data_IF_673415377655
#
_entry.id   IF_673415377655
#
_cell.length_a   1.000
_cell.length_b   1.000
_cell.length_c   1.000
_cell.angle_alpha   90.00
_cell.angle_beta   90.00
_cell.angle_gamma   90.00
#
_symmetry.space_group_name_H-M   'P 1'
#
loop_
_entity.id
_entity.type
_entity.pdbx_description
1 polymer ?
#
# COMPACT_ATOMS: atom_id res chain seq x y z
N UNK A 1 -2.32 -40.66 11.32
CA UNK A 1 -1.73 -39.17 10.33
C UNK A 1 -0.30 -39.41 9.85
N UNK A 2 -0.67 -39.71 8.87
CA UNK A 2 1.05 -39.51 8.50
C UNK A 2 2.09 -38.27 8.46
N UNK A 3 1.06 -36.90 8.20
CA UNK A 3 1.76 -35.83 7.88
C UNK A 3 0.84 -34.83 9.34
N UNK A 4 0.58 -34.70 10.36
CA UNK A 4 -0.08 -33.93 10.74
C UNK A 4 -0.06 -32.34 10.65
N UNK A 5 0.21 -31.86 9.86
CA UNK A 5 0.36 -30.42 9.31
C UNK A 5 -0.73 -30.40 8.34
N UNK A 6 -0.96 -31.84 7.64
CA UNK A 6 -2.06 -31.66 6.22
C UNK A 6 -3.43 -31.10 7.01
N UNK A 7 -3.59 -29.89 5.84
CA UNK A 7 -5.54 -29.46 6.09
C UNK A 7 -6.32 -30.76 6.54
N UNK A 8 -7.05 -30.34 7.80
CA UNK A 8 -8.37 -31.12 7.74
C UNK A 8 -9.37 -31.61 6.73
N UNK A 9 -9.59 -30.67 5.60
CA UNK A 9 -10.85 -30.78 4.36
C UNK A 9 -9.73 -31.74 3.77
N UNK A 10 -8.47 -31.74 3.13
CA UNK A 10 -8.14 -32.48 2.39
C UNK A 10 -7.59 -33.38 2.47
N UNK A 11 -7.52 -34.13 4.02
CA UNK A 11 -7.81 -35.14 4.51
C UNK A 11 -9.15 -36.09 4.48
N UNK A 12 -9.68 -35.27 4.81
CA UNK A 12 -11.21 -36.10 4.71
C UNK A 12 -11.69 -36.03 3.58
N UNK A 13 -11.34 -35.28 2.50
CA UNK A 13 -11.65 -35.29 0.96
C UNK A 13 -10.92 -36.48 0.83
N UNK A 14 -9.91 -36.92 0.87
CA UNK A 14 -8.40 -38.11 0.57
C UNK A 14 -8.88 -39.22 0.95
N UNK A 15 -9.96 -39.30 2.23
CA UNK A 15 -9.48 -40.75 3.00
C UNK A 15 -10.99 -40.81 2.10
N UNK A 16 -12.28 -39.69 1.95
CA UNK A 16 -13.47 -40.16 1.54
C UNK A 16 -13.71 -40.64 -0.02
N UNK A 17 -12.38 -39.83 -0.47
CA UNK A 17 -12.47 -40.84 -1.86
C UNK A 17 -11.79 -41.63 -2.23
N UNK A 18 -11.30 -42.50 -0.73
CA UNK A 18 -10.30 -43.78 -1.22
C UNK A 18 -11.46 -44.65 -0.22
N UNK A 19 -12.22 -44.79 0.41
CA UNK A 19 -13.18 -44.68 1.72
C UNK A 19 -14.45 -45.86 1.00
N UNK A 20 -14.36 -47.27 0.90
CA UNK A 20 -15.76 -48.54 0.63
C UNK A 20 -16.91 -47.47 0.79
N UNK A 21 -17.64 -47.79 -0.18
CA UNK A 21 -19.11 -47.17 0.33
C UNK A 21 -20.46 -47.28 1.32
N UNK A 22 -19.62 -49.12 1.97
CA UNK A 22 -20.49 -49.18 3.06
C UNK A 22 -19.63 -48.70 4.02
N UNK A 23 -18.01 -48.20 4.14
CA UNK A 23 -17.41 -47.73 5.30
C UNK A 23 -17.70 -46.25 5.48
N UNK A 24 -18.26 -45.45 3.93
CA UNK A 24 -18.64 -43.92 3.70
C UNK A 24 -19.84 -43.94 4.90
N UNK A 25 -20.96 -44.92 4.90
CA UNK A 25 -21.85 -44.62 5.24
C UNK A 25 -21.72 -44.37 6.72
N UNK A 26 -20.91 -45.51 6.92
CA UNK A 26 -20.60 -45.49 8.73
C UNK A 26 -19.73 -44.64 9.04
N UNK A 27 -19.02 -43.51 8.36
CA UNK A 27 -18.20 -42.39 8.46
C UNK A 27 -19.10 -40.99 9.81
N UNK A 28 -18.54 -40.52 10.35
CA UNK A 28 -19.83 -39.66 11.28
C UNK A 28 -19.31 -37.89 9.71
N UNK A 29 -20.40 -37.14 10.17
CA UNK A 29 -20.48 -35.96 9.71
C UNK A 29 -18.69 -34.87 9.52
N UNK A 30 -18.46 -34.59 8.30
CA UNK A 30 -17.38 -33.64 8.17
C UNK A 30 -17.27 -32.43 9.53
N UNK A 31 -18.11 -32.38 10.40
CA UNK A 31 -17.97 -31.76 11.44
C UNK A 31 -17.58 -32.67 12.51
N UNK A 32 -18.25 -34.02 12.47
CA UNK A 32 -17.40 -35.02 13.21
C UNK A 32 -15.99 -35.47 13.37
N UNK A 33 -16.02 -35.90 11.74
CA UNK A 33 -14.06 -35.63 12.02
C UNK A 33 -13.44 -34.54 11.86
N UNK A 34 -13.63 -33.35 11.73
CA UNK A 34 -13.08 -32.30 11.93
C UNK A 34 -12.89 -31.98 13.08
N UNK A 35 -13.93 -32.76 14.41
CA UNK A 35 -13.97 -32.35 15.52
C UNK A 35 -12.74 -33.32 16.05
N UNK A 36 -12.80 -34.49 15.58
CA UNK A 36 -11.70 -35.70 15.61
C UNK A 36 -10.08 -35.10 15.25
N UNK A 37 -10.16 -34.40 14.52
CA UNK A 37 -8.71 -34.29 13.57
C UNK A 37 -8.73 -32.96 14.51
N UNK A 38 -9.58 -32.22 14.88
CA UNK A 38 -8.99 -30.98 15.87
C UNK A 38 -8.76 -31.60 17.67
N UNK A 39 -9.47 -32.52 18.19
CA UNK A 39 -8.70 -33.51 18.86
C UNK A 39 -7.07 -33.84 18.95
N UNK A 40 -7.30 -34.35 17.66
CA UNK A 40 -5.70 -34.75 17.83
C UNK A 40 -4.49 -33.68 17.32
N UNK A 41 -4.80 -33.15 16.61
CA UNK A 41 -3.94 -31.73 16.63
C UNK A 41 -3.55 -31.53 18.53
N UNK A 42 -4.68 -31.17 19.16
CA UNK A 42 -4.38 -30.58 20.45
C UNK A 42 -3.43 -32.06 21.09
N UNK A 43 -3.91 -32.88 20.73
CA UNK A 43 -3.00 -34.05 21.50
C UNK A 43 -1.64 -33.88 21.25
N UNK A 44 -1.34 -33.76 20.23
CA UNK A 44 0.35 -33.31 18.99
C UNK A 44 0.82 -31.98 19.78
N UNK A 45 -0.10 -30.61 19.82
CA UNK A 45 1.06 -29.57 19.32
C UNK A 45 0.22 -28.52 20.78
N UNK A 46 -0.71 -29.23 21.77
CA UNK A 46 -1.31 -28.93 23.18
C UNK A 46 -2.08 -28.04 22.62
N UNK A 47 -2.86 -27.16 23.37
CA UNK A 47 -4.13 -26.45 23.25
C UNK A 47 -3.83 -25.01 23.40
N UNK A 48 -3.53 -24.38 21.88
CA UNK A 48 -3.11 -23.33 21.24
C UNK A 48 -4.15 -22.02 21.11
N UNK A 49 -5.13 -22.44 20.80
CA UNK A 49 -5.61 -21.43 21.07
C UNK A 49 -6.81 -20.90 22.05
N UNK A 50 -6.25 -19.57 22.54
CA UNK A 50 -6.19 -18.96 23.99
C UNK A 50 -6.90 -17.68 23.64
N UNK A 51 -7.54 -17.09 23.79
CA UNK A 51 -7.89 -15.42 23.78
C UNK A 51 -7.09 -14.79 24.31
N UNK A 52 -6.36 -15.04 25.57
CA UNK A 52 -4.98 -14.63 26.31
C UNK A 52 -3.93 -14.78 25.60
N UNK A 53 -3.05 -14.12 24.96
CA UNK A 53 -1.80 -15.10 24.50
C UNK A 53 -0.45 -15.01 25.26
N UNK A 54 -0.59 -14.31 25.92
CA UNK A 54 -0.32 -14.86 27.29
C UNK A 54 0.21 -16.30 27.77
N UNK A 55 -1.08 -16.98 27.71
CA UNK A 55 -1.37 -18.33 28.42
C UNK A 55 -1.09 -19.16 27.17
N UNK A 56 -0.68 -18.79 25.93
CA UNK A 56 -0.23 -19.58 24.72
C UNK A 56 1.02 -20.47 25.01
N UNK A 57 1.03 -21.88 24.80
CA UNK A 57 2.24 -22.43 24.75
C UNK A 57 2.19 -22.78 23.61
N UNK A 58 4.16 -22.48 22.30
CA UNK A 58 4.25 -22.79 21.20
C UNK A 58 5.43 -24.31 21.83
N UNK A 59 5.02 -24.84 21.04
CA UNK A 59 5.50 -26.39 21.01
C UNK A 59 5.94 -26.27 19.68
N UNK A 60 7.96 -27.05 20.17
CA UNK A 60 9.00 -27.01 19.17
C UNK A 60 8.83 -28.40 18.32
N UNK A 61 7.75 -28.66 18.20
CA UNK A 61 7.32 -29.58 16.72
C UNK A 61 6.14 -28.38 15.41
N UNK A 62 6.28 -27.05 15.98
CA UNK A 62 6.02 -26.05 15.27
C UNK A 62 6.64 -25.11 14.94
N UNK A 63 7.86 -24.70 15.69
CA UNK A 63 8.80 -24.11 15.68
C UNK A 63 9.72 -24.51 14.59
N UNK A 64 10.53 -25.50 14.71
CA UNK A 64 11.82 -25.99 14.35
C UNK A 64 11.77 -26.84 13.47
N UNK A 65 12.53 -26.20 12.21
CA UNK A 65 13.04 -26.66 10.77
C UNK A 65 14.36 -26.80 10.63
N UNK A 66 14.35 -28.17 10.52
CA UNK A 66 16.12 -28.62 10.13
C UNK A 66 16.84 -28.47 11.09
N UNK A 67 16.21 -28.17 12.77
CA UNK A 67 17.33 -28.50 13.84
C UNK A 67 17.43 -26.59 14.21
N UNK A 68 16.63 -26.10 14.04
CA UNK A 68 16.72 -24.68 13.62
C UNK A 68 15.44 -23.78 14.20
N UNK A 69 15.26 -22.67 14.93
CA UNK A 69 13.93 -22.56 15.77
C UNK A 69 13.64 -21.24 14.37
N UNK A 70 12.19 -21.56 14.27
CA UNK A 70 11.84 -20.08 12.98
C UNK A 70 11.05 -18.94 13.92
N UNK A 71 10.71 -19.39 15.15
CA UNK A 71 10.39 -18.02 16.18
C UNK A 71 11.87 -17.34 16.40
N UNK A 72 11.79 -15.90 15.78
CA UNK A 72 12.87 -15.06 15.95
C UNK A 72 12.95 -14.18 17.20
N UNK A 73 11.71 -13.83 17.49
CA UNK A 73 10.84 -12.69 18.87
C UNK A 73 9.63 -13.36 19.40
N UNK A 74 9.74 -13.11 21.13
CA UNK A 74 8.80 -13.21 21.53
C UNK A 74 8.75 -12.00 22.78
N UNK A 75 7.88 -11.29 22.78
CA UNK A 75 7.83 -10.19 23.91
C UNK A 75 7.51 -10.75 25.27
N UNK A 76 6.79 -12.06 25.20
CA UNK A 76 6.63 -12.37 26.82
C UNK A 76 7.79 -12.53 27.59
N UNK A 77 9.09 -12.71 26.78
CA UNK A 77 10.31 -12.93 27.00
C UNK A 77 11.45 -11.42 27.79
N UNK A 78 10.50 -10.62 27.37
CA UNK A 78 11.16 -9.40 27.81
C UNK A 78 10.31 -8.26 28.10
N UNK A 79 9.00 -8.33 28.29
CA UNK A 79 7.70 -7.71 28.82
C UNK A 79 6.85 -8.58 29.40
N UNK A 80 7.16 -9.26 30.51
CA UNK A 80 6.51 -10.05 31.23
C UNK A 80 4.98 -9.86 31.97
N UNK A 81 3.88 -10.01 32.25
CA UNK A 81 2.56 -10.16 31.97
C UNK A 81 2.05 -9.43 31.55
N UNK A 82 2.93 -9.12 30.25
CA UNK A 82 1.64 -8.10 29.52
C UNK A 82 1.11 -8.88 28.30
N UNK A 83 -0.36 -8.29 28.05
CA UNK A 83 -1.24 -9.51 27.27
C UNK A 83 -1.00 -9.56 25.88
N UNK A 84 -0.51 -8.26 25.39
CA UNK A 84 -0.23 -7.77 23.81
C UNK A 84 0.66 -7.93 23.46
N UNK A 85 0.87 -9.45 23.03
CA UNK A 85 2.13 -10.53 22.91
C UNK A 85 2.27 -9.79 21.40
N UNK A 86 3.89 -9.47 21.07
CA UNK A 86 4.25 -9.71 20.03
C UNK A 86 5.08 -11.14 19.44
N UNK A 87 4.99 -11.52 18.37
CA UNK A 87 5.77 -12.98 17.95
C UNK A 87 5.75 -12.73 16.91
N UNK A 88 7.61 -12.72 16.62
CA UNK A 88 8.55 -12.87 15.24
C UNK A 88 8.43 -14.36 14.55
N UNK A 89 8.48 -14.72 13.65
CA UNK A 89 8.30 -16.04 12.50
C UNK A 89 9.33 -15.95 11.38
N UNK A 90 10.47 -16.22 11.45
CA UNK A 90 11.77 -16.18 10.04
C UNK A 90 11.32 -17.17 8.81
N UNK A 91 11.21 -17.33 7.82
CA UNK A 91 11.14 -18.03 7.07
C UNK A 91 12.28 -17.54 6.04
N UNK A 92 13.29 -16.17 5.92
CA UNK A 92 14.46 -16.13 5.11
C UNK A 92 15.17 -14.94 5.76
N UNK A 93 16.58 -15.53 6.04
CA UNK A 93 17.66 -14.64 6.73
C UNK A 93 18.14 -14.07 4.97
N UNK A 94 18.90 -12.83 5.30
CA UNK A 94 20.01 -12.37 4.05
C UNK A 94 18.98 -11.81 3.02
N UNK A 95 18.26 -10.42 3.01
CA UNK A 95 18.47 -9.60 1.50
C UNK A 95 18.72 -7.99 2.42
N UNK A 96 18.76 -7.25 0.82
CA UNK A 96 19.06 -5.55 1.32
C UNK A 96 18.13 -4.80 1.03
N UNK A 97 16.96 -5.37 -0.06
CA UNK A 97 15.76 -4.52 0.01
C UNK A 97 14.20 -5.31 0.16
N UNK A 98 13.54 -4.84 1.32
CA UNK A 98 12.19 -5.35 1.63
C UNK A 98 10.73 -4.22 1.31
N UNK A 99 10.19 -5.22 1.62
CA UNK A 99 8.76 -5.04 1.28
C UNK A 99 7.77 -5.47 2.70
N UNK A 100 6.83 -4.53 3.10
CA UNK A 100 6.26 -4.46 4.14
C UNK A 100 4.92 -4.23 3.88
N UNK A 101 3.77 -5.55 4.62
CA UNK A 101 2.40 -5.37 4.18
C UNK A 101 2.00 -5.92 5.79
N UNK A 102 0.51 -5.52 5.72
CA UNK A 102 -0.61 -6.06 7.17
C UNK A 102 -1.58 -7.10 6.49
N UNK A 103 -1.67 -8.11 6.87
CA UNK A 103 -2.96 -8.45 6.70
C UNK A 103 -3.85 -9.41 7.65
N UNK A 104 -4.92 -9.28 7.88
CA UNK A 104 -5.98 -9.10 9.46
C UNK A 104 -6.65 -10.63 8.99
N UNK A 105 -7.14 -10.96 7.39
CA UNK A 105 -7.76 -12.07 7.32
C UNK A 105 -7.16 -13.56 7.82
N UNK A 106 -6.02 -13.52 8.01
CA UNK A 106 -5.15 -14.83 8.39
C UNK A 106 -4.52 -14.45 9.81
N UNK A 107 -4.79 -13.86 10.45
CA UNK A 107 -4.41 -13.34 11.98
C UNK A 107 -5.18 -14.39 12.71
N UNK A 108 -4.51 -15.09 13.43
CA UNK A 108 -5.15 -16.01 14.46
C UNK A 108 -5.89 -15.10 15.23
N UNK A 109 -7.08 -15.44 16.33
CA UNK A 109 -7.85 -15.20 16.14
C UNK A 109 -7.50 -13.88 17.99
N UNK A 110 -6.36 -14.07 18.63
CA UNK A 110 -5.33 -13.56 19.55
C UNK A 110 -4.72 -12.33 19.41
N UNK A 111 -4.91 -12.52 17.79
CA UNK A 111 -3.78 -11.08 17.48
C UNK A 111 -5.24 -10.76 16.34
N UNK A 112 -4.89 -9.02 16.23
CA UNK A 112 -5.61 -7.75 15.55
C UNK A 112 -5.00 -8.25 13.87
N UNK A 113 -3.37 -8.52 14.03
CA UNK A 113 -2.99 -8.76 12.23
C UNK A 113 -2.15 -9.34 12.65
N UNK A 114 -1.26 -9.94 11.21
CA UNK A 114 -0.31 -10.40 10.92
C UNK A 114 0.78 -9.60 9.69
N UNK A 115 1.84 -8.86 10.30
CA UNK A 115 2.44 -8.28 9.77
C UNK A 115 3.56 -8.49 9.08
N UNK A 116 3.69 -8.57 7.61
CA UNK A 116 4.65 -9.43 7.10
C UNK A 116 5.98 -9.01 6.57
N UNK A 117 6.60 -9.09 6.55
CA UNK A 117 7.81 -8.42 5.68
C UNK A 117 8.59 -9.44 4.86
N UNK A 118 8.75 -8.77 3.33
CA UNK A 118 9.60 -9.49 2.66
C UNK A 118 10.87 -8.96 1.92
N UNK A 119 11.45 -9.75 1.23
CA UNK A 119 12.85 -9.65 0.76
C UNK A 119 12.61 -9.97 -0.73
N UNK A 120 13.44 -8.55 -1.46
CA UNK A 120 13.39 -8.60 -3.06
C UNK A 120 14.92 -8.77 -2.65
N UNK A 121 14.70 -10.04 -3.80
CA UNK A 121 16.10 -10.63 -4.59
C UNK A 121 15.69 -11.00 -6.01
N UNK A 122 17.19 -10.39 -6.94
CA UNK A 122 16.60 -10.05 -8.04
C UNK A 122 15.10 -9.75 -8.80
N UNK A 123 14.37 -9.33 -8.44
CA UNK A 123 13.11 -8.64 -8.34
C UNK A 123 12.45 -9.57 -8.05
N UNK A 124 12.54 -10.79 -7.72
CA UNK A 124 11.49 -11.71 -6.85
C UNK A 124 11.33 -11.82 -5.44
N UNK A 125 10.09 -11.33 -5.24
CA UNK A 125 9.75 -11.53 -3.45
C UNK A 125 9.94 -12.57 -2.83
N UNK A 126 10.40 -12.75 -1.68
CA UNK A 126 10.53 -13.82 -1.15
C UNK A 126 10.10 -13.47 0.45
N UNK A 127 9.15 -14.34 1.13
CA UNK A 127 8.12 -14.10 2.42
C UNK A 127 9.27 -14.33 3.90
N UNK A 128 9.78 -12.99 4.20
CA UNK A 128 11.32 -13.47 5.17
C UNK A 128 10.42 -13.40 6.63
N UNK A 129 9.46 -12.55 7.00
CA UNK A 129 9.21 -12.69 8.35
C UNK A 129 7.12 -12.40 8.68
N UNK A 130 7.05 -13.34 9.49
CA UNK A 130 5.41 -13.10 9.85
C UNK A 130 5.54 -12.31 11.24
N UNK A 131 4.99 -11.40 11.63
CA UNK A 131 4.75 -10.74 13.01
C UNK A 131 3.66 -10.73 13.02
N UNK A 132 3.00 -11.31 14.69
CA UNK A 132 1.79 -11.49 14.79
C UNK A 132 1.30 -10.12 16.23
N UNK A 133 0.86 -9.80 15.49
CA UNK A 133 0.53 -8.04 15.94
C UNK A 133 -0.71 -7.87 17.05
N UNK A 134 -0.60 -7.43 18.40
CA UNK A 134 -1.91 -7.28 18.97
C UNK A 134 -3.02 -5.89 18.53
N UNK A 135 -2.21 -5.16 17.95
CA UNK A 135 -2.91 -3.76 17.19
C UNK A 135 -2.13 -3.25 16.28
N UNK A 136 -2.53 -1.92 15.88
CA UNK A 136 -2.04 -1.16 14.56
C UNK A 136 -1.61 0.13 15.20
N UNK A 137 -1.19 0.66 16.41
CA UNK A 137 -0.68 1.24 17.19
C UNK A 137 0.51 1.04 16.63
N UNK A 138 1.82 2.37 16.52
CA UNK A 138 2.73 2.64 16.45
C UNK A 138 4.28 2.14 17.10
N UNK A 139 3.89 1.62 18.48
CA UNK A 139 4.53 0.66 19.22
C UNK A 139 4.78 -0.65 19.00
N UNK A 140 3.53 -1.34 18.35
CA UNK A 140 3.48 -2.59 18.38
C UNK A 140 4.65 -2.77 16.60
N UNK A 141 4.65 -1.80 15.38
CA UNK A 141 5.58 -2.08 14.32
C UNK A 141 6.89 -1.70 14.96
N UNK A 142 6.92 -0.90 15.67
CA UNK A 142 8.24 -0.63 16.17
C UNK A 142 9.51 -1.76 16.89
N UNK A 143 8.18 -1.95 17.52
CA UNK A 143 8.60 -3.33 18.32
C UNK A 143 9.41 -4.87 17.48
N UNK A 144 8.27 -5.00 16.38
CA UNK A 144 8.34 -6.30 15.56
C UNK A 144 10.11 -5.43 14.55
N UNK A 145 9.62 -4.06 14.33
CA UNK A 145 11.15 -3.69 13.45
C UNK A 145 12.08 -3.53 14.05
N UNK A 146 12.33 -3.53 15.33
CA UNK A 146 13.39 -3.29 16.30
C UNK A 146 14.30 -4.74 16.31
N UNK A 147 13.16 -5.97 16.63
CA UNK A 147 13.68 -7.49 16.59
C UNK A 147 13.75 -7.67 14.99
N UNK A 148 13.36 -7.43 14.17
CA UNK A 148 14.01 -7.32 13.02
C UNK A 148 15.01 -7.34 12.34
N UNK A 149 15.47 -5.91 12.82
CA UNK A 149 17.06 -5.10 12.48
C UNK A 149 17.86 -5.90 13.87
N UNK A 150 17.73 -6.15 14.73
CA UNK A 150 19.15 -7.13 15.41
C UNK A 150 19.40 -8.20 14.98
N UNK A 151 18.20 -8.98 14.51
CA UNK A 151 18.51 -10.49 13.49
C UNK A 151 19.35 -10.36 12.21
N UNK A 152 19.06 -8.87 11.47
CA UNK A 152 19.62 -8.65 10.45
C UNK A 152 20.69 -7.92 10.21
N UNK A 153 20.94 -7.44 11.57
CA UNK A 153 22.59 -6.61 11.52
C UNK A 153 23.68 -7.27 11.55
N UNK A 154 25.10 -6.77 11.00
CA UNK A 154 24.73 -5.15 10.57
C UNK A 154 24.57 -4.76 9.33
N UNK A 155 23.32 -5.61 8.78
CA UNK A 155 23.13 -5.43 7.29
C UNK A 155 21.52 -4.23 7.34
N UNK A 156 21.84 -3.31 7.15
CA UNK A 156 20.35 -2.21 6.72
C UNK A 156 19.33 -2.36 5.72
N UNK A 157 18.65 -2.31 5.17
CA UNK A 157 17.80 -2.23 4.02
C UNK A 157 18.21 -1.28 3.34
N UNK A 158 18.64 -1.06 2.45
CA UNK A 158 18.94 0.37 1.29
C UNK A 158 17.39 1.02 1.19
N UNK A 159 16.19 0.46 0.81
CA UNK A 159 14.87 0.74 0.41
C UNK A 159 13.94 0.05 0.86
N UNK A 160 13.08 0.22 1.72
CA UNK A 160 11.74 0.07 2.15
C UNK A 160 10.29 0.48 1.31
N UNK A 161 9.40 -0.65 0.81
CA UNK A 161 8.41 -0.05 0.29
C UNK A 161 7.00 -0.41 1.27
N UNK A 162 6.22 0.25 0.98
CA UNK A 162 4.86 0.38 2.15
C UNK A 162 3.79 0.96 1.56
N UNK A 163 2.66 0.36 2.18
CA UNK A 163 1.48 1.06 1.89
C UNK A 163 1.46 2.57 2.83
N UNK A 164 0.50 3.27 2.96
CA UNK A 164 0.17 4.33 3.09
C UNK A 164 -0.25 4.62 4.52
N UNK A 165 0.03 3.46 5.65
CA UNK A 165 -0.29 3.53 6.88
C UNK A 165 0.63 4.42 7.94
N UNK A 166 0.30 5.11 8.41
CA UNK A 166 0.56 6.68 9.23
C UNK A 166 1.68 5.86 10.58
N UNK A 167 0.97 5.09 10.93
CA UNK A 167 1.77 4.39 12.22
C UNK A 167 3.03 3.54 11.73
N UNK A 168 2.33 2.54 10.95
CA UNK A 168 3.66 1.97 10.01
C UNK A 168 5.17 2.87 9.34
N UNK A 169 4.55 3.76 8.65
CA UNK A 169 5.40 4.85 7.72
C UNK A 169 6.22 5.05 9.12
N UNK A 170 5.58 5.76 10.60
CA UNK A 170 6.68 6.03 11.54
C UNK A 170 7.40 5.36 11.85
N UNK A 171 7.28 4.32 12.59
CA UNK A 171 7.96 2.95 12.72
C UNK A 171 9.12 2.42 11.55
N UNK A 172 8.66 2.56 10.55
CA UNK A 172 10.29 2.35 9.96
C UNK A 172 11.23 3.49 9.71
N UNK A 173 10.55 4.38 9.72
CA UNK A 173 11.48 5.90 9.31
C UNK A 173 12.08 5.89 11.06
N UNK A 174 11.92 5.75 11.90
CA UNK A 174 12.20 5.58 13.25
C UNK A 174 13.74 3.89 13.33
N UNK A 175 12.87 3.19 12.69
CA UNK A 175 13.89 2.06 13.50
C UNK A 175 14.70 2.29 12.14
N UNK A 176 14.72 2.43 10.82
CA UNK A 176 15.40 2.69 9.84
C UNK A 176 15.90 3.88 9.17
N UNK A 177 16.57 4.95 9.53
CA UNK A 177 16.70 6.32 8.82
C UNK A 177 17.21 6.19 8.20
N UNK A 178 18.04 5.40 7.70
CA UNK A 178 19.32 5.39 6.73
C UNK A 178 18.21 5.03 5.33
N UNK A 179 17.26 3.89 5.47
CA UNK A 179 16.68 3.45 4.53
C UNK A 179 16.21 4.72 3.90
N UNK A 180 15.57 4.36 2.63
CA UNK A 180 14.88 5.47 1.44
C UNK A 180 13.77 4.67 1.81
N UNK A 181 12.58 5.06 2.01
CA UNK A 181 10.85 4.64 2.36
C UNK A 181 10.67 5.36 1.02
N UNK A 182 9.61 4.48 0.30
CA UNK A 182 8.65 4.94 -0.45
C UNK A 182 7.26 4.39 -0.34
N UNK A 183 5.75 4.98 -0.80
CA UNK A 183 4.41 4.31 -1.28
C UNK A 183 4.80 3.61 -2.04
N UNK A 184 4.23 2.43 -2.26
CA UNK A 184 3.60 1.33 -3.57
C UNK A 184 2.37 2.46 -4.19
N UNK A 185 2.99 2.09 -5.29
CA UNK A 185 1.78 2.97 -6.55
C UNK A 185 0.19 2.32 -6.66
N UNK A 186 0.39 0.97 -6.42
CA UNK A 186 -1.18 0.21 -5.72
C UNK A 186 -1.82 0.16 -4.79
N UNK A 187 -1.16 0.77 -3.90
CA UNK A 187 -1.94 1.07 -2.65
C UNK A 187 -1.98 2.71 -2.48
N UNK A 188 -1.82 3.72 -3.57
CA UNK A 188 -1.54 5.03 -3.64
C UNK A 188 -3.34 4.90 -4.33
N UNK A 189 -3.15 4.31 -5.64
CA UNK A 189 -4.19 3.85 -6.89
C UNK A 189 -5.42 3.67 -5.73
N UNK A 190 -4.92 2.22 -5.18
CA UNK A 190 -6.20 1.74 -4.48
C UNK A 190 -7.27 2.84 -3.56
N UNK A 191 -6.25 3.83 -2.95
CA UNK A 191 -6.71 4.72 -2.34
C UNK A 191 -7.37 6.17 -2.68
N UNK A 192 -6.93 6.33 -3.90
CA UNK A 192 -7.41 7.66 -5.01
C UNK A 192 -8.81 6.95 -5.32
N UNK A 193 -8.53 6.06 -5.69
CA UNK A 193 -9.98 5.11 -6.50
C UNK A 193 -11.31 5.00 -5.43
N UNK A 194 -10.81 4.48 -4.02
CA UNK A 194 -11.78 4.70 -2.95
C UNK A 194 -12.45 5.70 -2.74
N UNK A 195 -11.61 6.87 -2.54
CA UNK A 195 -12.10 8.41 -2.53
C UNK A 195 -13.06 8.39 -3.75
N UNK A 196 -12.44 8.27 -4.80
CA UNK A 196 -13.12 8.55 -6.09
C UNK A 196 -14.79 8.20 -5.71
N UNK A 197 -14.91 6.77 -5.33
CA UNK A 197 -16.49 6.68 -5.10
C UNK A 197 -17.20 6.72 -3.86
N UNK A 198 -15.92 7.12 -2.72
CA UNK A 198 -16.83 7.61 -1.75
C UNK A 198 -17.65 9.26 -2.11
N UNK A 199 -16.96 9.85 -3.00
CA UNK A 199 -17.69 10.97 -3.12
C UNK A 199 -18.50 10.98 -4.76
N UNK A 200 -19.00 10.10 -4.81
CA UNK A 200 -20.14 9.95 -5.76
C UNK A 200 -19.60 9.58 -7.43
N UNK A 201 -18.11 10.03 -7.66
CA UNK A 201 -17.91 10.05 -8.86
C UNK A 201 -17.88 8.76 -9.63
N UNK A 202 -19.05 8.01 -9.73
CA UNK A 202 -18.87 6.88 -10.48
C UNK A 202 -19.81 7.02 -11.74
N UNK A 203 -21.23 7.53 -11.66
CA UNK A 203 -21.57 8.10 -12.24
C UNK A 203 -21.17 8.51 -13.80
N UNK A 204 -20.22 9.83 -13.05
CA UNK A 204 -19.18 10.64 -13.95
C UNK A 204 -18.25 9.97 -14.89
N UNK A 205 -17.91 8.60 -14.33
CA UNK A 205 -16.88 8.38 -14.82
C UNK A 205 -17.43 6.92 -16.32
N UNK A 206 -18.49 6.47 -15.35
CA UNK A 206 -19.16 6.01 -16.59
C UNK A 206 -20.05 6.69 -17.70
N UNK A 207 -20.25 8.19 -17.64
CA UNK A 207 -20.41 8.75 -18.81
C UNK A 207 -19.91 7.96 -20.18
N UNK A 208 -20.20 8.26 -21.28
CA UNK A 208 -19.77 7.45 -22.43
C UNK A 208 -19.15 9.09 -23.21
N UNK A 209 -20.10 9.94 -22.78
CA UNK A 209 -20.18 11.08 -23.49
C UNK A 209 -18.41 11.86 -23.03
N UNK A 210 -18.12 12.83 -23.62
CA UNK A 210 -16.62 13.47 -23.91
C UNK A 210 -16.39 14.22 -22.09
N UNK A 211 -17.43 14.63 -21.32
CA UNK A 211 -17.30 14.66 -19.63
C UNK A 211 -17.04 13.65 -19.08
N UNK A 212 -17.66 12.50 -19.43
CA UNK A 212 -17.15 11.03 -18.79
C UNK A 212 -15.86 10.72 -18.82
N UNK A 213 -15.08 10.94 -20.83
CA UNK A 213 -13.88 10.76 -21.30
C UNK A 213 -13.04 11.49 -20.88
N UNK A 214 -13.01 13.04 -20.05
CA UNK A 214 -12.49 13.77 -19.57
C UNK A 214 -12.41 13.38 -17.74
N UNK A 215 -13.17 12.99 -17.48
CA UNK A 215 -13.22 12.32 -16.24
C UNK A 215 -12.08 10.92 -15.77
N UNK A 216 -12.55 10.42 -16.82
CA UNK A 216 -11.31 9.00 -16.94
C UNK A 216 -9.83 9.56 -17.23
N UNK A 217 -9.58 10.38 -18.21
CA UNK A 217 -8.50 10.87 -18.76
C UNK A 217 -7.91 11.36 -17.24
N UNK A 218 -8.41 12.31 -16.47
CA UNK A 218 -7.82 13.03 -15.70
C UNK A 218 -7.93 12.34 -14.34
N UNK A 219 -8.17 10.74 -14.01
CA UNK A 219 -8.20 10.21 -12.90
C UNK A 219 -7.17 9.57 -13.38
N UNK A 220 -6.51 8.93 -14.62
CA UNK A 220 -5.70 8.22 -15.16
C UNK A 220 -4.30 8.91 -14.78
N UNK A 221 -4.59 10.12 -15.45
CA UNK A 221 -3.17 11.00 -15.63
C UNK A 221 -3.27 11.74 -14.17
N UNK A 222 -3.64 11.28 -12.72
CA UNK A 222 -3.44 11.74 -11.71
C UNK A 222 -2.54 10.61 -10.94
N UNK A 223 -2.98 9.18 -11.79
CA UNK A 223 -2.04 8.65 -11.06
C UNK A 223 -0.59 8.28 -11.53
N UNK A 224 -0.54 9.20 -13.15
CA UNK A 224 0.67 9.08 -13.59
C UNK A 224 1.46 10.15 -13.29
N UNK A 225 1.13 11.23 -12.49
CA UNK A 225 2.06 11.70 -11.94
C UNK A 225 3.07 11.18 -10.98
N UNK A 226 2.76 10.12 -10.57
CA UNK A 226 3.56 9.45 -10.22
C UNK A 226 4.96 8.71 -10.97
N UNK A 227 4.69 8.98 -12.38
CA UNK A 227 5.64 8.31 -12.86
C UNK A 227 6.73 9.71 -13.61
N UNK A 228 6.45 10.55 -13.26
CA UNK A 228 7.39 12.04 -14.38
C UNK A 228 8.47 12.74 -13.05
N UNK A 229 9.07 13.19 -13.03
CA UNK A 229 10.26 13.47 -12.23
C UNK A 229 9.14 14.55 -11.10
N UNK A 230 9.77 14.26 -9.45
CA UNK A 230 9.15 15.35 -8.93
C UNK A 230 8.84 16.96 -9.03
N UNK A 231 10.11 17.56 -9.29
CA UNK A 231 10.05 18.91 -9.60
C UNK A 231 8.61 19.30 -11.13
N UNK A 232 8.62 18.36 -11.63
CA UNK A 232 7.17 18.45 -12.76
C UNK A 232 5.89 18.28 -11.96
N UNK A 233 5.92 17.31 -10.98
CA UNK A 233 4.47 17.06 -10.23
C UNK A 233 3.65 18.33 -10.06
N UNK A 234 3.87 19.26 -9.40
CA UNK A 234 3.23 20.21 -9.29
C UNK A 234 2.94 21.30 -10.57
N UNK A 235 3.60 21.27 -11.47
CA UNK A 235 2.95 21.56 -12.68
C UNK A 235 1.90 21.36 -13.61
N UNK A 236 2.24 19.21 -13.62
CA UNK A 236 1.55 18.68 -14.25
C UNK A 236 0.68 18.44 -13.33
N UNK A 237 -0.10 18.56 -12.48
CA UNK A 237 -1.32 18.51 -11.53
C UNK A 237 -1.95 19.95 -11.71
N UNK A 238 -1.62 20.88 -11.94
CA UNK A 238 -2.02 22.19 -12.54
C UNK A 238 -2.73 22.08 -13.35
N UNK A 239 -1.69 21.74 -14.57
CA UNK A 239 -2.46 21.11 -15.96
C UNK A 239 -3.04 20.49 -15.85
N UNK A 240 -3.40 19.19 -15.46
CA UNK A 240 -4.72 18.32 -14.97
C UNK A 240 -5.66 18.95 -14.74
N UNK A 241 -5.82 19.76 -13.78
CA UNK A 241 -6.97 20.72 -13.04
C UNK A 241 -7.73 21.57 -14.28
N UNK A 242 -6.60 22.07 -14.99
CA UNK A 242 -7.09 22.95 -15.60
C UNK A 242 -7.66 22.67 -17.56
N UNK A 243 -7.53 21.28 -17.33
CA UNK A 243 -8.11 20.90 -18.87
C UNK A 243 -9.16 19.58 -18.20
N UNK A 244 -9.28 19.17 -17.21
CA UNK A 244 -10.50 18.71 -16.78
C UNK A 244 -12.25 19.22 -16.84
N UNK A 245 -12.73 18.43 -16.82
CA UNK A 245 -13.96 18.39 -17.25
C UNK A 245 -14.94 18.96 -15.84
N UNK A 246 -15.81 19.72 -15.40
CA UNK A 246 -16.44 19.94 -14.44
C UNK A 246 -16.95 19.09 -13.06
N UNK A 247 -16.98 19.49 -12.32
CA UNK A 247 -17.49 18.64 -11.07
C UNK A 247 -16.19 17.96 -9.98
N UNK A 248 -14.75 17.80 -10.85
CA UNK A 248 -13.87 17.65 -10.21
C UNK A 248 -13.09 18.03 -9.35
N UNK A 249 -13.57 19.34 -9.08
CA UNK A 249 -13.14 20.40 -8.41
C UNK A 249 -12.80 20.06 -6.58
N UNK A 250 -13.52 19.30 -6.45
CA UNK A 250 -13.65 18.78 -4.68
C UNK A 250 -12.62 18.15 -4.63
N UNK A 251 -12.48 16.80 -5.81
CA UNK A 251 -11.85 15.35 -5.88
C UNK A 251 -10.31 16.18 -5.79
N UNK A 252 -10.10 17.13 -7.26
CA UNK A 252 -8.88 17.64 -7.14
C UNK A 252 -8.26 18.25 -5.55
N UNK A 253 -9.23 19.02 -4.99
CA UNK A 253 -8.98 19.75 -3.56
C UNK A 253 -8.51 18.74 -2.41
N UNK A 254 -9.10 17.36 -2.60
CA UNK A 254 -8.79 16.06 -1.59
C UNK A 254 -7.19 15.77 -2.37
N UNK A 255 -7.11 15.37 -3.52
CA UNK A 255 -5.65 14.78 -3.92
C UNK A 255 -4.42 16.32 -3.72
N UNK A 256 -5.10 17.01 -3.73
CA UNK A 256 -3.65 18.04 -3.62
C UNK A 256 -3.47 17.84 -2.25
N UNK A 257 -4.41 18.38 -1.17
CA UNK A 257 -4.13 17.73 0.27
C UNK A 257 -3.78 16.72 0.88
N UNK A 258 -3.58 15.69 -0.04
CA UNK A 258 -3.23 14.22 0.49
C UNK A 258 -1.58 13.99 -0.24
N UNK A 259 -1.10 14.35 -1.45
CA UNK A 259 -0.24 14.04 -2.26
C UNK A 259 0.65 15.09 -3.17
N UNK A 260 -0.14 16.68 -2.69
CA UNK A 260 0.83 17.59 -3.29
C UNK A 260 1.09 18.81 -2.91
N UNK A 261 0.18 19.31 -1.91
CA UNK A 261 0.53 19.96 -1.10
C UNK A 261 -0.39 21.52 -1.44
N UNK A 262 -1.09 22.11 -0.73
CA UNK A 262 -1.35 23.47 -1.09
C UNK A 262 -0.83 24.95 -0.84
N UNK A 263 -1.06 25.65 -1.88
CA UNK A 263 -0.70 27.29 -1.70
C UNK A 263 -1.70 28.15 -0.63
N UNK A 264 -1.25 29.03 -0.23
CA UNK A 264 -2.36 29.92 0.67
C UNK A 264 -3.92 30.22 -0.09
N UNK A 265 -3.54 30.93 -1.28
CA UNK A 265 -4.81 31.02 -2.28
C UNK A 265 -5.81 29.45 -2.40
N UNK A 266 -4.46 28.48 -2.57
CA UNK A 266 -5.67 26.83 -2.51
C UNK A 266 -6.24 26.72 -1.67
N UNK A 267 -5.46 26.99 -0.32
CA UNK A 267 -6.11 26.66 1.10
C UNK A 267 -7.46 27.48 1.56
N UNK A 268 -7.40 28.87 1.19
CA UNK A 268 -8.64 29.78 1.52
C UNK A 268 -9.87 29.47 0.81
N UNK A 269 -9.27 29.80 -0.80
CA UNK A 269 -10.32 29.10 -1.78
C UNK A 269 -11.10 28.58 -2.25
N UNK A 270 -10.43 27.14 -1.38
CA UNK A 270 -11.34 25.86 -1.25
C UNK A 270 -11.44 25.14 -2.52
N UNK A 271 -12.49 24.01 -2.94
CA UNK A 271 -12.45 23.72 -3.93
C UNK A 271 -12.42 24.66 -4.72
N UNK A 272 -13.08 25.82 -5.03
CA UNK A 272 -13.34 26.47 -5.76
C UNK A 272 -11.79 26.85 -7.10
N UNK A 273 -11.00 26.44 -5.97
CA UNK A 273 -9.21 26.90 -6.39
C UNK A 273 -8.86 25.71 -7.80
N UNK A 274 -9.44 24.48 -7.92
CA UNK A 274 -9.65 23.98 -8.19
C UNK A 274 -10.48 23.76 -9.33
N UNK A 275 -11.50 24.81 -9.65
CA UNK A 275 -12.66 24.57 -10.50
C UNK A 275 -12.00 24.77 -12.08
N UNK A 276 -12.18 23.96 -13.11
CA UNK A 276 -11.92 24.58 -14.81
C UNK A 276 -11.74 26.23 -14.68
N UNK A 277 -10.73 26.32 -15.64
CA UNK A 277 -10.75 28.08 -15.33
C UNK A 277 -10.46 28.93 -14.41
N UNK A 278 -10.09 28.32 -13.11
CA UNK A 278 -9.89 29.24 -11.77
C UNK A 278 -8.56 30.15 -12.43
N UNK A 279 -7.51 30.08 -12.90
CA UNK A 279 -5.79 30.42 -13.39
C UNK A 279 -6.66 31.68 -14.37
N UNK A 280 -7.48 31.66 -15.08
CA UNK A 280 -7.92 32.75 -15.94
C UNK A 280 -8.44 33.72 -15.41
N UNK A 281 -9.20 33.76 -13.98
CA UNK A 281 -9.59 34.74 -13.41
C UNK A 281 -8.97 35.72 -12.57
N UNK A 282 -7.17 35.11 -12.21
CA UNK A 282 -6.24 35.71 -11.72
C UNK A 282 -5.73 36.63 -12.85
N UNK A 283 -5.76 36.26 -14.02
CA UNK A 283 -5.49 37.56 -15.04
C UNK A 283 -6.69 38.78 -15.01
N UNK A 284 -7.59 38.66 -15.07
CA UNK A 284 -8.69 39.40 -15.41
C UNK A 284 -8.87 40.02 -14.11
N UNK A 285 -8.58 39.85 -12.64
CA UNK A 285 -8.85 40.31 -11.35
C UNK A 285 -8.17 41.50 -11.23
N UNK A 286 -8.00 42.60 -11.75
CA UNK A 286 -7.60 43.81 -11.19
C UNK A 286 -9.00 44.66 -11.69
N UNK A 287 -9.96 44.44 -11.03
CA UNK A 287 -11.19 45.41 -11.23
C UNK A 287 -12.53 44.63 -10.74
N UNK A 288 -13.13 45.80 -9.60
CA UNK A 288 -14.17 45.34 -8.99
C UNK A 288 -15.29 44.12 -8.46
N UNK A 289 -15.02 44.65 -6.69
CA UNK A 289 -16.46 43.68 -5.84
C UNK A 289 -17.28 43.47 -6.62
N UNK A 290 -17.79 42.05 -6.53
CA UNK A 290 -19.12 41.51 -6.78
C UNK A 290 -19.31 40.41 -5.43
N UNK A 291 -20.22 40.67 -4.91
CA UNK A 291 -20.69 40.37 -3.48
C UNK A 291 -21.19 39.03 -3.41
N UNK A 292 -21.66 38.27 -4.76
CA UNK A 292 -22.34 36.88 -4.90
C UNK A 292 -21.65 35.78 -4.60
N UNK A 293 -20.55 35.96 -4.27
CA UNK A 293 -19.87 34.71 -4.14
C UNK A 293 -19.20 33.60 -2.73
N UNK A 294 -20.37 34.29 -1.64
CA UNK A 294 -20.36 33.79 -0.45
C UNK A 294 -21.13 32.83 0.28
N UNK A 295 -21.97 32.46 -0.77
CA UNK A 295 -22.51 31.33 -0.52
C UNK A 295 -22.50 29.95 -1.25
N UNK A 296 -21.83 29.86 -2.14
CA UNK A 296 -21.13 28.91 -2.87
C UNK A 296 -19.81 28.59 -2.35
N UNK A 297 -18.79 29.41 -2.17
CA UNK A 297 -17.43 29.34 -1.39
C UNK A 297 -18.57 29.18 -0.11
N UNK A 298 -18.94 29.03 1.23
CA UNK A 298 -19.71 28.34 2.24
C UNK A 298 -19.80 27.13 2.05
N UNK A 299 -20.89 26.85 0.61
CA UNK A 299 -20.95 24.96 0.48
C UNK A 299 -19.87 24.07 0.31
N UNK A 300 -19.31 24.99 -0.66
CA UNK A 300 -17.67 24.19 -1.18
C UNK A 300 -16.76 24.37 0.14
N UNK A 301 -16.89 25.00 1.48
CA UNK A 301 -15.88 25.20 2.23
C UNK A 301 -15.02 23.95 2.49
N UNK A 302 -13.82 23.58 2.83
CA UNK A 302 -13.53 22.61 3.26
C UNK A 302 -14.08 22.27 4.91
N UNK A 303 -14.76 22.88 5.04
CA UNK A 303 -15.19 22.56 6.62
C UNK A 303 -15.57 21.13 6.85
N UNK A 304 -15.83 20.09 6.50
CA UNK A 304 -16.32 18.94 6.25
C UNK A 304 -14.71 18.06 6.43
N UNK A 305 -13.77 18.51 5.72
CA UNK A 305 -12.67 17.33 5.76
C UNK A 305 -11.49 17.80 6.85
N UNK A 306 -11.55 18.46 7.58
CA UNK A 306 -10.25 18.91 8.68
C UNK A 306 -10.68 18.29 9.71
N UNK A 307 -12.11 17.95 10.25
CA UNK A 307 -12.53 16.78 11.28
C UNK A 307 -12.58 15.49 11.34
N UNK A 308 -12.14 15.11 9.74
CA UNK A 308 -12.04 13.76 9.30
C UNK A 308 -10.33 13.19 9.57
N UNK A 309 -9.38 14.26 9.33
CA UNK A 309 -8.03 14.03 9.60
C UNK A 309 -7.04 15.37 10.10
N UNK A 310 -7.79 15.78 11.06
CA UNK A 310 -7.20 16.50 12.26
C UNK A 310 -5.42 15.65 12.66
N UNK A 311 -4.70 17.49 12.68
CA UNK A 311 -3.18 17.37 13.19
C UNK A 311 -2.47 15.83 13.10
N UNK A 312 -2.62 15.13 12.05
CA UNK A 312 -1.89 13.68 11.74
C UNK A 312 -1.06 14.11 10.75
N UNK A 313 -0.14 14.91 10.74
CA UNK A 313 0.49 15.41 9.16
C UNK A 313 2.16 14.58 10.22
N UNK A 314 2.46 13.86 9.23
CA UNK A 314 3.44 13.20 9.19
C UNK A 314 4.78 14.17 8.50
N UNK A 315 5.50 14.65 9.96
CA UNK A 315 6.79 15.58 9.37
C UNK A 315 8.21 14.72 8.46
N UNK A 316 7.61 14.59 7.65
CA UNK A 316 9.11 14.35 6.52
C UNK A 316 10.28 15.70 6.37
N UNK A 317 11.62 15.40 6.77
CA UNK A 317 12.60 15.95 6.99
C UNK A 317 12.52 16.74 5.72
N UNK A 318 13.14 17.93 6.09
CA UNK A 318 13.13 18.79 4.80
C UNK A 318 13.79 18.33 4.17
N UNK A 319 14.11 17.88 2.77
CA UNK A 319 15.62 18.55 2.23
C UNK A 319 16.74 19.53 2.46
N UNK A 320 17.89 19.56 2.38
CA UNK A 320 18.80 20.37 2.84
C UNK A 320 18.43 21.49 2.47
N UNK A 321 18.68 22.69 2.81
CA UNK A 321 18.23 24.17 2.27
C UNK A 321 19.35 24.40 0.99
N UNK A 322 18.69 24.85 0.10
CA UNK A 322 18.96 25.48 -1.05
C UNK A 322 20.04 26.32 -1.18
N UNK A 323 20.88 26.55 -1.34
CA UNK A 323 21.79 27.44 -1.15
C UNK A 323 21.28 28.73 -1.32
N UNK A 324 20.96 29.77 -0.72
CA UNK A 324 20.54 31.22 -1.11
C UNK A 324 21.20 32.35 -1.95
N UNK A 325 20.69 31.89 -3.33
CA UNK A 325 21.61 32.98 -4.25
C UNK A 325 21.08 34.11 -3.64
N UNK A 326 22.06 35.53 -4.04
CA UNK A 326 22.44 37.04 -3.55
C UNK A 326 21.30 37.60 -4.21
N UNK A 327 20.19 38.26 -3.55
CA UNK A 327 19.64 39.51 -3.88
C UNK A 327 20.21 40.68 -4.58
N UNK A 328 20.10 40.07 -6.00
CA UNK A 328 20.36 41.56 -7.40
C UNK A 328 18.88 42.36 -7.70
N UNK A 329 18.51 43.38 -7.03
CA UNK A 329 17.65 43.92 -7.81
C UNK A 329 17.37 44.02 -9.59
N UNK A 330 16.11 43.40 -9.99
CA UNK A 330 16.42 44.19 -11.21
C UNK A 330 15.25 45.65 -10.83
N UNK A 331 15.84 46.64 -11.69
CA UNK A 331 15.43 47.87 -12.17
C UNK A 331 14.25 47.33 -13.39
N UNK A 332 12.99 48.27 -13.26
CA UNK A 332 11.87 47.91 -14.47
C UNK A 332 10.74 47.03 -14.57
N UNK A 333 9.74 47.67 -14.70
CA UNK A 333 8.37 46.66 -14.94
C UNK A 333 8.24 45.57 -15.76
N UNK A 334 7.81 44.58 -15.36
CA UNK A 334 7.41 43.68 -16.08
C UNK A 334 6.45 42.91 -15.17
N UNK A 335 5.11 42.85 -14.75
CA UNK A 335 4.08 42.04 -13.64
C UNK A 335 4.52 40.66 -14.27
N UNK A 336 5.68 40.23 -13.89
CA UNK A 336 5.98 38.70 -14.67
C UNK A 336 4.65 37.55 -13.32
N UNK A 337 3.38 37.56 -13.79
CA UNK A 337 2.56 36.57 -13.09
C UNK A 337 3.31 35.16 -12.83
N UNK A 338 3.70 35.36 -11.89
CA UNK A 338 4.77 33.70 -11.06
C UNK A 338 3.32 32.65 -10.99
N UNK A 339 3.58 31.51 -12.33
CA UNK A 339 3.06 30.28 -11.92
C UNK A 339 2.20 29.83 -10.81
N UNK A 340 1.16 29.53 -11.02
CA UNK A 340 0.54 28.82 -9.55
C UNK A 340 1.54 27.49 -9.07
N UNK A 341 2.01 26.93 -10.09
CA UNK A 341 3.28 25.86 -9.46
C UNK A 341 3.87 26.21 -9.07
N UNK A 342 4.43 27.15 -9.10
CA UNK A 342 5.87 27.89 -8.25
C UNK A 342 5.60 28.62 -7.00
N UNK A 343 4.48 28.84 -7.00
CA UNK A 343 3.60 29.59 -5.39
C UNK A 343 3.96 28.67 -4.29
N UNK A 344 4.68 29.28 -3.03
CA UNK A 344 5.18 27.80 -1.88
C UNK A 344 3.89 27.48 -1.42
N UNK A 345 3.76 26.17 -1.15
CA UNK A 345 3.41 25.61 -0.42
C UNK A 345 3.34 25.91 1.06
N UNK A 346 2.20 26.49 1.44
CA UNK A 346 1.84 26.49 2.51
C UNK A 346 1.54 25.42 3.90
N UNK A 347 0.67 24.89 3.58
CA UNK A 347 -0.01 23.34 3.81
C UNK A 347 0.25 22.61 3.38
N UNK A 348 1.50 21.49 3.85
CA UNK A 348 2.65 20.16 2.90
C UNK A 348 1.14 19.29 2.65
N UNK A 349 1.49 18.13 1.79
CA UNK A 349 0.56 17.26 1.45
C UNK A 349 1.11 16.43 3.03
N UNK A 350 -0.51 15.45 3.31
CA UNK A 350 -0.42 14.31 4.25
C UNK A 350 1.00 13.24 3.92
N UNK A 351 1.11 12.96 2.31
CA UNK A 351 1.70 12.23 1.88
C UNK A 351 3.08 12.82 0.43
N UNK A 352 4.01 13.48 0.94
CA UNK A 352 4.78 14.13 0.01
C UNK A 352 5.08 13.73 -1.10
N UNK A 353 5.54 14.72 -1.99
CA UNK A 353 5.98 14.17 -3.59
C UNK A 353 6.94 12.87 -3.52
N UNK A 354 8.13 12.88 -2.88
CA UNK A 354 9.09 12.51 -2.61
C UNK A 354 9.02 10.75 -1.82
N UNK A 355 7.89 10.63 -1.56
CA UNK A 355 7.59 9.61 -0.67
C UNK A 355 6.52 8.65 -1.69
N UNK A 356 5.77 8.95 -2.27
CA UNK A 356 4.81 7.94 -3.47
C UNK A 356 5.19 8.26 -4.82
N UNK A 357 6.32 9.49 -5.30
CA UNK A 357 6.68 9.08 -6.20
C UNK A 357 7.27 7.94 -6.71
N UNK A 358 7.47 7.35 -8.23
CA UNK A 358 8.24 6.27 -8.61
C UNK A 358 8.82 6.69 -9.61
N UNK A 359 9.62 7.32 -9.94
CA UNK A 359 10.19 8.07 -11.19
C UNK A 359 11.27 7.11 -11.31
N UNK A 360 12.12 7.30 -10.40
CA UNK A 360 13.83 6.71 -10.79
C UNK A 360 13.54 5.06 -10.38
N UNK A 361 12.19 4.34 -10.35
CA UNK A 361 12.14 2.81 -10.39
C UNK A 361 11.38 2.67 -11.43
N UNK A 362 10.26 3.78 -12.16
CA UNK A 362 9.82 3.28 -13.19
C UNK A 362 10.86 3.08 -14.38
N UNK A 363 12.39 3.95 -14.47
CA UNK A 363 13.14 4.03 -15.01
C UNK A 363 14.04 2.77 -15.11
N UNK A 364 14.62 2.71 -13.90
CA UNK A 364 15.31 1.81 -13.53
C UNK A 364 14.34 0.24 -13.36
N UNK A 365 13.17 -0.06 -14.14
CA UNK A 365 12.63 -1.15 -14.00
C UNK A 365 12.63 -1.95 -12.70
N UNK A 366 12.37 -0.75 -11.26
CA UNK A 366 12.58 -1.51 -9.91
C UNK A 366 10.99 -1.75 -10.00
N UNK A 367 10.62 -2.07 -8.72
CA UNK A 367 9.30 -2.51 -8.33
C UNK A 367 8.93 -0.99 -8.15
N UNK A 368 7.67 -1.07 -8.54
CA UNK A 368 7.15 0.27 -8.47
C UNK A 368 5.61 0.10 -7.78
N UNK A 369 5.40 -0.96 -7.79
CA UNK A 369 4.08 -1.86 -6.49
C UNK A 369 4.84 -2.75 -5.65
N UNK A 370 3.99 -3.32 -5.11
CA UNK A 370 3.52 -4.58 -3.84
C UNK A 370 3.07 -5.35 -4.34
N UNK A 371 3.22 -5.75 -5.81
CA UNK A 371 1.99 -6.85 -6.16
C UNK A 371 2.36 -8.52 -5.91
N UNK A 372 4.06 -8.12 -5.86
CA UNK A 372 4.66 -9.56 -5.56
C UNK A 372 4.39 -9.65 -3.86
N UNK A 373 4.35 -9.12 -3.39
CA UNK A 373 3.56 -9.06 -1.86
C UNK A 373 2.02 -9.59 -1.95
N UNK A 374 1.21 -9.19 -2.27
CA UNK A 374 0.10 -9.39 -2.34
C UNK A 374 -0.19 -10.83 -3.04
N UNK A 375 0.79 -11.05 -4.01
CA UNK A 375 0.67 -12.54 -5.12
C UNK A 375 1.39 -13.41 -3.16
N UNK A 376 1.97 -13.24 -2.80
CA UNK A 376 2.68 -14.15 -2.57
C UNK A 376 1.63 -14.00 -1.04
N UNK A 377 0.98 -12.87 -0.36
CA UNK A 377 0.28 -13.03 0.71
C UNK A 377 -0.88 -13.81 0.23
N UNK A 378 -1.60 -13.93 -1.25
CA UNK A 378 -2.95 -14.16 -1.43
C UNK A 378 -2.28 -16.26 -1.34
N UNK A 379 -1.15 -16.48 -1.70
CA UNK A 379 -1.02 -17.93 -1.96
C UNK A 379 -0.82 -18.47 -0.32
N UNK A 380 -0.15 -17.66 0.24
CA UNK A 380 -0.05 -18.19 1.98
C UNK A 380 -1.30 -18.11 2.54
N UNK A 381 -2.60 -17.02 2.04
CA UNK A 381 -3.94 -17.37 2.37
C UNK A 381 -5.04 -17.88 1.61
N UNK A 382 -4.37 -18.80 0.87
CA UNK A 382 -5.19 -19.88 0.06
C UNK A 382 -5.09 -21.02 0.58
N UNK A 383 -4.62 -21.39 1.47
CA UNK A 383 -4.04 -22.43 3.10
C UNK A 383 -5.23 -22.19 3.47
N UNK A 384 -5.57 -21.08 4.13
CA UNK A 384 -6.07 -20.96 5.70
C UNK A 384 -7.34 -19.85 5.55
N UNK A 385 -8.02 -20.57 6.51
CA UNK A 385 -9.51 -19.75 6.54
C UNK A 385 -9.32 -18.29 7.45
N UNK A 386 -10.39 -18.17 7.41
CA UNK A 386 -10.64 -16.91 8.21
C UNK A 386 -10.00 -16.98 9.75
N UNK A 387 -9.30 -16.09 10.25
CA UNK A 387 -8.80 -16.17 11.54
C UNK A 387 -8.30 -17.84 12.14
N UNK A 388 -7.49 -18.53 11.28
CA UNK A 388 -7.02 -19.77 11.37
C UNK A 388 -6.80 -19.95 12.88
N UNK A 389 -6.80 -21.45 13.10
CA UNK A 389 -6.19 -21.79 14.51
C UNK A 389 -4.49 -21.23 14.96
N UNK A 390 -4.08 -21.07 15.67
CA UNK A 390 -2.49 -20.79 15.78
C UNK A 390 -1.83 -22.00 15.27
N UNK A 391 -2.10 -22.67 15.37
CA UNK A 391 -1.41 -24.13 15.34
C UNK A 391 -1.69 -24.00 13.91
N UNK A 392 -2.46 -24.06 13.01
CA UNK A 392 -2.44 -24.10 11.58
C UNK A 392 -2.29 -22.92 10.47
N UNK A 393 -1.45 -21.80 11.84
CA UNK A 393 -1.29 -20.89 11.09
C UNK A 393 0.80 -20.97 11.03
N UNK A 394 0.83 -22.14 11.86
CA UNK A 394 2.48 -21.60 12.46
C UNK A 394 2.58 -23.48 11.40
N UNK A 395 1.85 -24.44 11.48
CA UNK A 395 2.09 -25.07 10.62
C UNK A 395 2.39 -24.61 8.79
N UNK A 396 1.40 -23.27 8.46
CA UNK A 396 1.70 -22.47 7.20
C UNK A 396 2.79 -22.08 6.95
N UNK A 397 3.41 -21.89 7.80
CA UNK A 397 4.58 -20.64 8.24
C UNK A 397 5.64 -22.12 8.15
N UNK A 398 5.76 -23.25 8.69
CA UNK A 398 6.35 -24.07 9.11
C UNK A 398 6.68 -24.60 7.18
N UNK A 399 5.77 -25.18 6.53
CA UNK A 399 5.49 -25.60 5.33
C UNK A 399 5.90 -24.20 4.44
N UNK A 400 5.77 -23.79 4.75
CA UNK A 400 6.11 -22.33 3.14
C UNK A 400 7.53 -21.95 3.05
N UNK A 401 8.54 -22.39 4.59
CA UNK A 401 10.03 -21.89 4.57
C UNK A 401 10.53 -22.74 3.16
N UNK A 402 10.83 -24.31 3.01
CA UNK A 402 11.41 -24.48 1.57
C UNK A 402 10.82 -23.88 0.74
N UNK A 403 10.09 -23.41 0.56
CA UNK A 403 9.16 -22.80 -0.76
C UNK A 403 9.99 -21.62 -0.64
N UNK A 404 9.77 -20.08 0.13
CA UNK A 404 10.57 -19.07 0.32
C UNK A 404 11.96 -19.32 0.27
N UNK A 405 12.90 -19.99 0.64
CA UNK A 405 14.12 -20.42 0.35
C UNK A 405 14.67 -21.14 -0.78
N UNK A 406 13.78 -21.60 -1.59
CA UNK A 406 14.00 -21.59 -2.88
C UNK A 406 13.72 -20.91 -3.84
N UNK A 407 12.79 -19.75 -3.40
CA UNK A 407 12.51 -18.66 -4.36
C UNK A 407 13.31 -17.45 -4.25
N UNK A 408 14.35 -17.64 -3.34
CA UNK A 408 15.20 -17.29 -2.45
C UNK A 408 16.50 -17.79 -3.16
N UNK A 409 16.71 -18.36 -3.07
CA UNK A 409 17.61 -19.42 -4.35
C UNK A 409 17.84 -19.31 -5.60
N UNK A 410 16.65 -19.60 -5.88
CA UNK A 410 16.50 -19.48 -7.41
C UNK A 410 16.91 -18.32 -8.00
N UNK A 411 15.88 -16.92 -7.29
CA UNK A 411 16.30 -15.46 -8.12
C UNK A 411 17.87 -15.36 -7.98
N UNK A 412 18.39 -16.18 -7.08
CA UNK A 412 19.93 -15.63 -7.45
C UNK A 412 20.88 -16.47 -8.07
N UNK A 413 20.47 -17.61 -8.89
CA UNK A 413 20.87 -18.67 -9.70
C UNK A 413 19.93 -18.60 -11.21
N UNK A 414 18.42 -17.99 -11.52
CA UNK A 414 18.37 -18.21 -12.50
C UNK A 414 17.35 -16.86 -13.06
N UNK A 415 17.60 -16.67 -14.17
CA UNK A 415 16.59 -15.05 -14.60
C UNK A 415 15.21 -15.24 -14.11
N UNK A 416 14.67 -14.79 -13.95
CA UNK A 416 12.63 -14.92 -13.70
C UNK A 416 12.28 -14.65 -15.12
N UNK A 417 11.37 -16.01 -15.46
CA UNK A 417 10.89 -15.94 -16.61
C UNK A 417 9.26 -15.37 -16.43
N UNK A 418 9.41 -13.53 -16.73
CA UNK A 418 8.10 -12.99 -16.42
C UNK A 418 7.52 -12.47 -17.93
N UNK A 419 6.18 -12.84 -17.60
CA UNK A 419 5.19 -12.77 -18.77
C UNK A 419 5.54 -11.49 -19.42
N UNK A 420 5.37 -11.61 -20.74
CA UNK A 420 5.94 -10.68 -22.18
C UNK A 420 4.72 -9.41 -22.05
N UNK A 421 3.75 -9.73 -21.40
CA UNK A 421 2.69 -8.73 -21.35
C UNK A 421 3.56 -7.36 -20.34
N UNK A 422 4.18 -7.70 -19.25
CA UNK A 422 4.61 -6.90 -18.67
C UNK A 422 5.79 -5.89 -18.41
N UNK A 423 6.43 -7.44 -19.16
CA UNK A 423 7.75 -6.73 -19.63
C UNK A 423 7.57 -5.44 -20.64
N UNK A 424 6.54 -5.59 -21.59
CA UNK A 424 6.16 -4.34 -22.89
C UNK A 424 5.62 -3.68 -22.29
N UNK A 425 4.75 -3.78 -21.17
CA UNK A 425 4.33 -2.25 -20.51
C UNK A 425 5.45 -1.62 -19.74
N UNK A 426 6.27 -2.26 -19.22
CA UNK A 426 7.29 -1.80 -18.51
C UNK A 426 8.23 -1.12 -19.10
N UNK A 427 8.69 -1.44 -20.22
CA UNK A 427 9.59 -1.01 -21.57
C UNK A 427 8.75 0.45 -22.08
N UNK A 428 7.61 -0.03 -22.46
CA UNK A 428 6.78 1.10 -23.21
C UNK A 428 6.94 2.41 -22.03
N UNK A 429 6.82 2.39 -20.67
CA UNK A 429 6.25 3.10 -19.86
C UNK A 429 8.40 4.14 -19.63
N UNK A 430 9.22 2.94 -19.50
CA UNK A 430 10.54 3.29 -19.79
C UNK A 430 11.14 4.36 -20.77
N UNK A 431 10.67 3.70 -22.02
CA UNK A 431 11.09 4.53 -23.01
C UNK A 431 10.31 6.05 -23.32
N UNK A 432 9.10 6.07 -22.98
CA UNK A 432 8.19 7.04 -22.74
C UNK A 432 8.88 7.79 -21.88
N UNK A 433 9.29 7.61 -21.18
CA UNK A 433 10.08 8.77 -19.18
C UNK A 433 11.64 8.52 -20.25
N UNK A 434 11.90 8.01 -21.19
CA UNK A 434 13.50 8.39 -21.31
C UNK A 434 13.40 9.20 -22.71
N UNK A 435 12.31 9.00 -23.45
CA UNK A 435 12.08 10.09 -24.24
C UNK A 435 11.72 11.06 -24.20
N UNK A 436 10.89 11.62 -22.67
CA UNK A 436 10.15 12.44 -22.45
C UNK A 436 10.97 14.06 -22.22
N UNK A 437 10.09 14.76 -22.51
CA UNK A 437 10.69 16.53 -22.73
C UNK A 437 10.03 16.74 -21.59
N UNK A 438 10.12 17.95 -20.65
CA UNK A 438 9.57 18.91 -19.60
C UNK A 438 9.61 20.28 -19.85
N UNK A 439 9.73 20.32 -21.15
CA UNK A 439 10.06 22.17 -21.46
C UNK A 439 9.04 22.93 -20.88
N UNK A 440 7.43 22.85 -21.91
CA UNK A 440 6.63 23.01 -22.24
C UNK A 440 5.54 22.57 -21.19
N UNK A 441 4.10 23.38 -21.10
CA UNK A 441 3.09 22.62 -21.06
C UNK A 441 2.75 21.60 -21.58
N UNK A 442 3.29 21.54 -22.92
CA UNK A 442 2.76 20.64 -24.02
C UNK A 442 3.53 19.66 -23.81
N UNK A 443 4.68 19.68 -23.61
CA UNK A 443 5.52 18.31 -23.32
C UNK A 443 4.92 17.24 -22.21
N UNK A 444 4.51 18.40 -20.99
CA UNK A 444 3.76 17.48 -19.90
C UNK A 444 2.92 16.95 -20.03
N UNK A 445 1.62 17.69 -21.14
CA UNK A 445 0.72 17.03 -21.06
C UNK A 445 0.78 15.46 -22.32
N UNK A 446 1.69 15.87 -22.98
CA UNK A 446 1.97 14.85 -24.07
C UNK A 446 2.64 13.47 -23.22
N UNK A 447 3.35 13.40 -22.50
CA UNK A 447 3.91 12.40 -21.45
C UNK A 447 2.95 11.94 -20.57
N UNK A 448 2.25 12.88 -19.61
CA UNK A 448 1.19 12.60 -18.76
C UNK A 448 -0.05 11.75 -19.74
N UNK A 449 -0.29 12.59 -21.08
CA UNK A 449 -1.76 11.45 -21.65
C UNK A 449 -0.86 9.80 -22.31
N UNK A 450 0.38 10.10 -22.78
CA UNK A 450 0.98 8.71 -23.00
C UNK A 450 0.90 7.80 -21.85
N UNK A 451 1.40 8.27 -20.59
CA UNK A 451 1.70 7.55 -19.24
C UNK A 451 0.08 7.35 -18.84
N UNK A 452 -0.94 8.14 -19.36
CA UNK A 452 -2.18 7.18 -19.04
C UNK A 452 -3.20 6.32 -19.74
N UNK A 453 -2.74 6.02 -20.88
CA UNK A 453 -2.97 4.91 -21.63
C UNK A 453 -2.26 3.74 -20.97
N UNK A 454 -1.14 3.72 -20.36
CA UNK A 454 -0.37 2.75 -19.77
C UNK A 454 -0.97 2.37 -18.76
N UNK A 455 -1.66 3.23 -18.03
CA UNK A 455 -2.37 3.34 -16.47
C UNK A 455 -4.16 2.49 -16.81
N UNK A 456 -3.88 2.55 -17.73
CA UNK A 456 -5.60 1.83 -18.34
C UNK A 456 -6.17 0.77 -17.49
N UNK A 457 -5.04 -0.28 -18.09
CA UNK A 457 -5.05 -1.58 -17.88
C UNK A 457 -5.12 -1.83 -16.56
N UNK A 458 -4.45 -1.00 -15.15
CA UNK A 458 -4.28 -0.83 -13.92
C UNK A 458 -5.83 -0.45 -13.39
N UNK A 459 -6.41 0.57 -13.80
CA UNK A 459 -7.70 1.01 -13.37
C UNK A 459 -8.47 -0.13 -13.94
N UNK A 460 -8.85 -0.99 -14.88
CA UNK A 460 -9.45 -1.96 -14.77
C UNK A 460 -9.31 -3.02 -13.87
N UNK A 461 -7.86 -3.57 -13.50
CA UNK A 461 -7.88 -4.29 -12.30
C UNK A 461 -8.12 -3.55 -10.98
N UNK A 462 -7.85 -2.34 -10.93
CA UNK A 462 -8.73 -1.47 -9.50
C UNK A 462 -10.59 -1.58 -9.29
N UNK A 463 -10.91 -1.79 -10.30
CA UNK A 463 -12.92 -2.02 -10.67
C UNK A 463 -12.85 -3.70 -10.43
N UNK A 464 -12.38 -4.61 -11.00
CA UNK A 464 -12.32 -6.07 -10.54
C UNK A 464 -12.33 -6.38 -9.49
N UNK A 465 -11.31 -6.05 -8.46
CA UNK A 465 -11.17 -5.98 -7.23
C UNK A 465 -12.00 -5.18 -6.18
N UNK A 466 -12.40 -4.13 -6.46
CA UNK A 466 -13.00 -2.86 -5.38
C UNK A 466 -14.61 -3.93 -5.73
N UNK A 467 -15.10 -4.31 -6.70
CA UNK A 467 -16.00 -5.26 -6.31
C UNK A 467 -16.42 -6.35 -5.60
N UNK A 468 -15.18 -7.11 -5.26
CA UNK A 468 -14.81 -8.61 -4.50
C UNK A 468 -14.82 -7.94 -3.36
N UNK A 469 -14.14 -6.49 -3.15
CA UNK A 469 -14.16 -6.20 -1.57
C UNK A 469 -14.78 -5.68 -0.81
N UNK A 470 -16.58 -4.86 -2.02
CA UNK A 470 -17.40 -4.73 -1.51
C UNK A 470 -18.95 -6.06 -1.10
N UNK A 471 -18.69 -7.05 -1.70
CA UNK A 471 -18.89 -8.25 -1.03
C UNK A 471 -18.28 -8.69 0.33
N UNK A 472 -17.02 -8.36 -0.09
CA UNK A 472 -16.22 -9.39 1.67
C UNK A 472 -16.79 -8.42 2.63
N UNK A 473 -17.53 -6.91 2.85
CA UNK A 473 -17.83 -6.49 3.79
C UNK A 473 -19.42 -6.36 4.41
N UNK A 474 -19.34 -6.79 2.72
CA UNK A 474 -21.85 -7.00 3.52
C UNK A 474 -21.73 -7.68 3.89
N UNK A 475 -20.68 -8.86 3.92
CA UNK A 475 -21.20 -10.17 4.95
C UNK A 475 -20.74 -9.99 6.18
N UNK A 476 -19.80 -9.10 6.43
CA UNK A 476 -19.68 -9.01 7.92
C UNK A 476 -20.40 -8.32 9.04
N UNK A 477 -21.47 -7.14 8.50
CA UNK A 477 -23.12 -6.78 9.51
C UNK A 477 -24.34 -7.74 9.06
N UNK A 478 -24.25 -9.25 9.82
CA UNK A 478 -24.68 -10.08 10.27
C UNK A 478 -24.40 -10.60 11.62
#
# INVERSE_FOLDING_TARGET
MENPRQKPSKVLAEVRANTKDETFVSMGTDLALAAVMRRQKRKIYGNMDRVNPLNVVLPDALLMKDGESTLLYDSRVHRQGESDVVLLLDVLNRARKISVDGTFKVAPAAWTQCFVIGAFVNRRLALCVHALLPGKQRKYYEEALNAVKTVIAPNAPAHIISDFETATIRAMRETFPAAKLTGCLFHMSQAVFRKWREMGLEELYANDEEQGEGARNSFRKLLALALIPEQHVRRGFTLIVNHAPDGLAAFFGYFARVYVGLTAHEQEAGAVAFAPGADQSRRSSISTNDTRDTEYSRRNSFVNLDHVYGNNFIQFGNPSPVPSTPTTQPSTSFFSVVPRWELPTVRPPLYPVHFWNVHDRARSAVEKTNNAMEASHLQFSRGLVHHPSLSDFLAAILDSVDKQMDIARSARVFPHKRRIRYILKEQLIGDALDEAEYNTDEDILNILSLLSLQMQGYVGGLRARGAQVHEDYAGAED
#
